data_IF_369044143144
#
_entry.id   IF_369044143144
#
_cell.length_a   1.000
_cell.length_b   1.000
_cell.length_c   1.000
_cell.angle_alpha   90.00
_cell.angle_beta   90.00
_cell.angle_gamma   90.00
#
_symmetry.space_group_name_H-M   'P 1'
#
loop_
_entity.id
_entity.type
_entity.pdbx_description
1 polymer ?
#
# COMPACT_ATOMS: atom_id res chain seq x y z
N UNK A 1 5.35 4.82 -7.73
CA UNK A 1 3.80 4.20 -7.53
C UNK A 1 3.45 5.13 -8.79
N UNK A 2 3.90 6.17 -9.07
CA UNK A 2 3.16 7.20 -10.49
C UNK A 2 3.31 6.19 -11.62
N UNK A 3 5.06 5.55 -11.91
CA UNK A 3 5.56 4.88 -13.20
C UNK A 3 4.47 3.80 -13.25
N UNK A 4 4.26 3.25 -12.11
CA UNK A 4 3.47 1.55 -11.99
C UNK A 4 1.92 2.50 -12.85
N UNK A 5 1.50 2.84 -12.14
CA UNK A 5 0.14 3.76 -12.45
C UNK A 5 0.06 4.06 -13.75
N UNK A 6 0.54 4.60 -14.64
CA UNK A 6 1.28 5.44 -15.77
C UNK A 6 0.90 3.38 -16.61
N UNK A 7 1.69 2.92 -16.36
CA UNK A 7 1.90 2.00 -17.00
C UNK A 7 0.54 0.90 -17.02
N UNK A 8 -0.29 0.71 -16.04
CA UNK A 8 -1.57 0.08 -15.54
C UNK A 8 -2.21 0.72 -14.72
N UNK A 9 -2.95 1.34 -15.31
CA UNK A 9 -3.79 2.44 -14.36
C UNK A 9 -4.97 1.46 -13.05
N UNK A 10 -5.05 0.06 -13.51
CA UNK A 10 -5.66 -0.74 -12.49
C UNK A 10 -4.76 -1.33 -11.62
N UNK A 11 -3.79 -1.05 -11.81
CA UNK A 11 -3.13 -1.76 -11.20
C UNK A 11 -3.29 -1.28 -9.02
N UNK A 12 -3.33 -2.18 -7.85
CA UNK A 12 -3.68 -2.57 -7.04
C UNK A 12 -2.75 -2.45 -6.28
N UNK A 13 -2.04 -1.25 -5.68
CA UNK A 13 -1.31 -0.97 -5.35
C UNK A 13 -0.75 -0.46 -3.64
N UNK A 14 -0.26 -2.12 -2.78
CA UNK A 14 -0.07 -1.86 -1.17
C UNK A 14 1.01 -2.07 -1.27
N UNK A 15 1.45 -0.57 -0.47
CA UNK A 15 2.96 -0.27 0.18
C UNK A 15 2.95 -0.70 1.31
N UNK A 16 4.65 -1.48 1.59
CA UNK A 16 5.17 -1.96 2.77
C UNK A 16 6.72 -0.92 3.39
N UNK A 17 6.36 -1.22 4.74
CA UNK A 17 7.65 0.36 5.27
C UNK A 17 7.84 0.00 6.55
N UNK A 18 9.01 -0.01 7.09
CA UNK A 18 9.30 -0.02 9.03
C UNK A 18 9.63 2.01 9.02
N UNK A 19 8.85 2.80 8.24
CA UNK A 19 8.76 3.92 8.38
C UNK A 19 7.82 4.26 8.95
N UNK A 20 7.41 4.69 10.56
CA UNK A 20 5.92 4.92 11.21
C UNK A 20 6.28 6.72 10.72
N UNK A 21 5.67 7.35 9.98
CA UNK A 21 5.84 8.35 9.85
C UNK A 21 4.06 8.67 9.28
N UNK A 22 3.41 9.47 9.92
CA UNK A 22 2.36 9.87 9.05
C UNK A 22 2.40 10.37 7.91
N UNK A 23 3.29 11.35 7.93
CA UNK A 23 3.51 11.80 6.26
C UNK A 23 3.95 10.69 5.73
N UNK A 24 4.44 9.80 5.64
CA UNK A 24 4.86 8.71 4.29
C UNK A 24 3.97 8.04 4.22
N UNK A 25 2.83 7.96 5.25
CA UNK A 25 1.45 6.95 4.88
C UNK A 25 0.74 7.81 4.13
N UNK A 26 0.49 9.26 4.24
CA UNK A 26 -0.04 10.26 3.33
C UNK A 26 0.24 10.38 2.28
N UNK A 27 1.60 10.73 1.91
CA UNK A 27 2.31 10.77 0.37
C UNK A 27 1.94 9.43 -0.01
N UNK A 28 2.11 8.26 0.36
CA UNK A 28 1.39 6.75 -0.12
C UNK A 28 0.54 7.00 -0.90
N UNK A 29 -0.42 7.24 0.13
CA UNK A 29 -1.88 7.32 -0.04
C UNK A 29 -2.29 8.10 -1.10
N UNK A 30 -1.62 9.44 -2.20
CA UNK A 30 -1.73 10.74 -2.23
C UNK A 30 -1.56 9.88 -3.45
N UNK A 31 -0.35 9.16 -3.97
CA UNK A 31 0.29 9.32 -4.82
C UNK A 31 -0.26 7.58 -5.41
N UNK A 32 -1.09 7.39 -5.04
CA UNK A 32 -2.33 6.36 -5.45
C UNK A 32 -1.89 4.86 -5.07
N UNK A 33 -1.94 4.86 -3.73
CA UNK A 33 -1.43 3.53 -3.14
C UNK A 33 -3.05 3.48 -2.56
N UNK A 34 -3.65 1.75 -2.69
CA UNK A 34 -4.58 1.65 -2.04
C UNK A 34 -4.69 1.23 -0.90
N UNK A 35 -3.40 0.94 0.30
CA UNK A 35 -3.01 0.72 1.56
C UNK A 35 -1.81 0.75 1.42
N UNK A 36 -2.00 1.08 3.12
CA UNK A 36 -0.40 0.43 3.47
C UNK A 36 0.00 -0.17 4.25
N UNK A 37 1.06 -0.79 4.60
CA UNK A 37 1.43 -1.94 5.94
C UNK A 37 2.87 -1.35 6.66
N UNK A 38 2.80 -1.43 8.30
CA UNK A 38 3.88 -1.01 8.95
C UNK A 38 4.28 -1.88 9.12
N UNK A 39 5.90 -2.20 9.50
CA UNK A 39 6.61 -3.65 9.71
C UNK A 39 6.80 -2.84 10.90
N UNK A 40 6.70 -4.38 12.04
CA UNK A 40 6.98 -5.63 11.63
C UNK A 40 5.39 -5.94 11.80
N UNK A 41 5.13 -6.65 10.58
CA UNK A 41 3.66 -7.30 9.77
C UNK A 41 3.35 -8.76 10.68
N UNK A 42 2.32 -9.02 11.15
CA UNK A 42 2.08 -10.25 10.98
C UNK A 42 1.49 -11.11 9.48
N UNK A 43 1.79 -12.87 9.14
CA UNK A 43 0.95 -13.02 7.88
C UNK A 43 -0.66 -12.70 7.39
N UNK A 44 -1.39 -12.49 8.61
CA UNK A 44 -2.73 -12.51 8.64
C UNK A 44 -3.22 -11.54 8.52
N UNK A 45 -2.38 -10.40 9.25
CA UNK A 45 -2.84 -8.93 8.71
C UNK A 45 -2.28 -9.06 7.16
N UNK A 46 -1.14 -8.98 7.15
CA UNK A 46 -0.80 -8.95 5.56
C UNK A 46 -2.21 -9.47 4.28
N UNK A 47 -1.63 -10.96 4.56
CA UNK A 47 -3.40 -11.67 3.76
C UNK A 47 -4.53 -10.84 3.77
N UNK A 48 -5.55 -10.18 5.09
CA UNK A 48 -6.38 -9.64 5.45
C UNK A 48 -6.18 -8.22 4.75
N UNK A 49 -5.63 -7.58 4.33
CA UNK A 49 -5.21 -6.32 3.75
C UNK A 49 -5.57 -6.66 1.92
N UNK A 50 -4.75 -7.65 1.56
CA UNK A 50 -4.08 -8.38 0.61
C UNK A 50 -6.11 -8.26 -0.03
N UNK A 51 -6.56 -9.37 0.52
CA UNK A 51 -8.11 -9.51 0.17
C UNK A 51 -8.99 -8.55 0.69
N UNK A 52 -8.94 -7.44 1.56
CA UNK A 52 -10.02 -6.31 1.54
C UNK A 52 -9.07 -5.59 0.34
N UNK A 53 -8.27 -5.51 -0.90
CA UNK A 53 -8.30 -4.79 -1.98
C UNK A 53 -8.52 -5.52 -3.17
N UNK A 54 -8.39 -7.25 -2.98
CA UNK A 54 -8.60 -7.69 -4.04
C UNK A 54 -10.32 -8.15 -4.25
N UNK A 55 -11.16 -7.86 -3.52
CA UNK A 55 -12.67 -7.54 -3.47
C UNK A 55 -12.89 -6.46 -4.44
#
# INVERSE_FOLDING_TARGET
MKDILKINPCAKVLMVSAVDQKQVMEKAMSSGALGYIHKSFNKLGVISKVKELLN
#
